data_IF_987127780694
#
_entry.id   IF_987127780694
#
_cell.length_a   1.000
_cell.length_b   1.000
_cell.length_c   1.000
_cell.angle_alpha   90.00
_cell.angle_beta   90.00
_cell.angle_gamma   90.00
#
_symmetry.space_group_name_H-M   'P 1'
#
loop_
_entity.id
_entity.type
_entity.pdbx_description
1 polymer ?
#
# COMPACT_ATOMS: atom_id res chain seq x y z
N UNK A 1 35.44 -11.27 -21.17
CA UNK A 1 34.64 -12.11 -21.75
C UNK A 1 32.91 -11.57 -21.17
N UNK A 2 32.59 -9.96 -21.60
CA UNK A 2 31.69 -9.62 -21.01
C UNK A 2 30.73 -9.76 -22.53
N UNK A 3 29.83 -10.84 -22.40
CA UNK A 3 28.72 -10.96 -23.19
C UNK A 3 28.18 -9.71 -23.84
N UNK A 4 28.33 -9.02 -25.02
CA UNK A 4 28.00 -8.11 -25.55
C UNK A 4 26.00 -8.47 -25.40
N UNK A 5 25.30 -8.59 -24.51
CA UNK A 5 23.85 -9.04 -24.42
C UNK A 5 23.13 -8.11 -25.25
N UNK A 6 22.75 -8.13 -26.88
CA UNK A 6 22.38 -7.73 -28.32
C UNK A 6 20.87 -7.39 -27.18
N UNK A 7 21.07 -5.72 -27.54
CA UNK A 7 19.90 -5.08 -27.34
C UNK A 7 18.36 -5.53 -28.11
N UNK A 8 17.72 -6.63 -26.68
CA UNK A 8 16.09 -7.21 -27.43
C UNK A 8 15.31 -6.24 -27.91
N UNK A 9 15.64 -6.14 -28.75
CA UNK A 9 14.47 -4.94 -29.56
C UNK A 9 13.51 -6.22 -30.40
N UNK A 10 13.17 -6.84 -29.71
CA UNK A 10 11.96 -7.88 -30.00
C UNK A 10 10.76 -7.34 -30.38
N UNK A 11 10.21 -6.98 -31.58
CA UNK A 11 8.71 -6.41 -31.98
C UNK A 11 7.96 -6.94 -31.75
N UNK A 12 6.53 -7.17 -30.80
CA UNK A 12 5.62 -7.84 -30.91
C UNK A 12 5.28 -8.46 -32.21
N UNK A 13 4.27 -9.70 -32.29
CA UNK A 13 4.30 -10.54 -33.56
C UNK A 13 2.62 -9.39 -34.26
N UNK A 14 2.39 -8.41 -33.65
CA UNK A 14 1.26 -7.83 -33.79
C UNK A 14 0.77 -6.29 -33.75
N UNK A 15 0.62 -5.63 -35.01
CA UNK A 15 0.19 -3.90 -34.71
C UNK A 15 -0.98 -3.47 -34.64
N UNK A 16 -0.93 -2.48 -33.70
CA UNK A 16 -2.05 -1.91 -32.82
C UNK A 16 -2.54 -0.71 -33.13
N UNK A 17 -3.27 -0.05 -33.88
CA UNK A 17 -3.53 1.28 -35.01
C UNK A 17 -2.42 2.10 -34.94
N UNK A 18 -1.32 0.87 -36.16
CA UNK A 18 0.15 1.45 -36.87
C UNK A 18 1.01 1.21 -35.77
N UNK A 19 0.80 1.42 -34.72
CA UNK A 19 1.56 0.93 -33.56
C UNK A 19 2.61 0.01 -33.37
N UNK A 20 3.97 -0.65 -33.42
CA UNK A 20 4.54 -1.60 -33.00
C UNK A 20 5.34 -1.19 -31.35
N UNK A 21 4.77 -2.43 -30.82
CA UNK A 21 5.35 -2.54 -29.32
C UNK A 21 6.48 -3.53 -29.24
N UNK A 22 7.25 -2.84 -28.92
CA UNK A 22 8.82 -4.08 -27.63
C UNK A 22 8.72 -4.78 -26.57
N UNK A 23 9.14 -6.27 -26.78
CA UNK A 23 9.02 -7.40 -25.82
C UNK A 23 10.00 -7.30 -24.75
N UNK A 24 10.23 -5.89 -24.34
CA UNK A 24 11.49 -5.58 -23.67
C UNK A 24 10.85 -5.51 -21.85
N UNK A 25 11.81 -6.62 -21.25
CA UNK A 25 11.15 -6.96 -19.95
C UNK A 25 11.78 -5.49 -19.31
N UNK A 26 10.73 -5.50 -18.04
CA UNK A 26 10.79 -4.30 -17.09
C UNK A 26 12.42 -3.74 -16.71
N UNK A 27 12.45 -2.78 -16.09
CA UNK A 27 14.04 -2.22 -15.67
C UNK A 27 13.88 -2.59 -14.21
N UNK A 28 15.10 -3.06 -13.85
CA UNK A 28 15.17 -3.69 -12.62
C UNK A 28 14.87 -2.80 -11.65
N UNK A 29 15.78 -1.57 -11.66
CA UNK A 29 14.97 -0.56 -10.62
C UNK A 29 13.51 -0.26 -10.82
N UNK A 30 12.85 -0.44 -11.52
CA UNK A 30 11.20 -0.21 -11.72
C UNK A 30 10.85 -1.47 -10.97
N UNK A 31 11.30 -2.58 -10.97
CA UNK A 31 10.56 -3.90 -10.24
C UNK A 31 11.17 -3.94 -9.03
N UNK A 32 12.18 -3.50 -8.35
CA UNK A 32 12.52 -3.27 -6.87
C UNK A 32 11.85 -1.98 -5.93
N UNK A 33 11.88 -0.96 -6.58
CA UNK A 33 10.68 0.06 -6.30
C UNK A 33 9.54 -0.79 -6.22
N UNK A 34 8.81 -1.29 -6.82
CA UNK A 34 7.57 -1.57 -6.85
C UNK A 34 7.26 -2.90 -5.76
N UNK A 35 8.52 -3.96 -5.91
CA UNK A 35 8.60 -4.25 -4.59
C UNK A 35 8.54 -4.08 -3.09
N UNK A 36 9.61 -2.72 -3.19
CA UNK A 36 9.31 -2.03 -2.38
C UNK A 36 8.27 -1.31 -1.47
N UNK A 37 7.35 -0.70 -2.19
CA UNK A 37 6.29 -0.13 -2.02
C UNK A 37 5.44 -1.11 -1.14
N UNK A 38 5.16 -2.45 -2.06
CA UNK A 38 4.68 -3.89 -1.48
C UNK A 38 4.89 -3.96 0.14
N UNK A 39 6.01 -4.05 0.70
CA UNK A 39 7.01 -4.25 1.85
C UNK A 39 6.70 -3.09 2.71
N UNK A 40 6.71 -1.90 2.21
CA UNK A 40 6.10 -1.12 2.98
C UNK A 40 4.62 -0.91 3.31
N UNK A 41 3.67 -1.47 2.21
CA UNK A 41 2.33 -1.48 3.01
C UNK A 41 2.42 -2.70 3.73
N UNK A 42 2.73 -3.86 3.84
CA UNK A 42 2.98 -4.28 4.90
C UNK A 42 3.32 -4.61 6.36
N UNK A 43 4.31 -3.37 5.84
CA UNK A 43 5.37 -3.04 7.13
C UNK A 43 4.17 -2.12 7.81
N UNK A 44 3.63 -1.25 7.02
CA UNK A 44 2.14 -0.02 7.41
C UNK A 44 1.08 -1.20 8.30
N UNK A 45 0.56 -1.83 7.78
CA UNK A 45 -0.59 -2.67 8.10
C UNK A 45 0.07 -3.74 9.53
N UNK A 46 0.83 -4.21 9.59
CA UNK A 46 1.38 -4.92 11.24
C UNK A 46 2.08 -3.66 11.89
N UNK A 47 2.33 -2.91 11.13
CA UNK A 47 2.33 -1.69 12.71
C UNK A 47 1.39 -0.93 12.82
N UNK A 48 0.12 -0.65 12.54
CA UNK A 48 -0.83 0.08 12.46
C UNK A 48 -1.74 -0.69 13.42
N UNK A 49 -2.09 -2.10 12.57
CA UNK A 49 -3.26 -2.97 13.41
C UNK A 49 -2.55 -4.11 13.96
N UNK A 50 -1.51 -4.71 13.51
CA UNK A 50 -0.89 -5.90 13.89
C UNK A 50 -0.06 -5.49 15.62
N UNK A 51 0.53 -4.47 16.20
CA UNK A 51 0.91 -4.08 17.78
C UNK A 51 0.19 -3.02 18.08
N UNK A 52 -1.14 -2.78 18.16
CA UNK A 52 -1.97 -2.52 19.01
C UNK A 52 -1.53 -0.76 18.62
N UNK A 53 -0.64 -0.26 18.23
CA UNK A 53 -0.02 0.92 18.23
C UNK A 53 -1.38 1.94 17.86
N UNK A 54 -2.15 1.48 17.13
CA UNK A 54 -3.35 2.83 16.96
C UNK A 54 -3.61 3.51 18.06
N UNK A 55 -2.68 4.72 18.66
CA UNK A 55 -2.96 5.47 20.25
C UNK A 55 -4.40 6.05 20.08
N UNK A 56 -4.76 6.58 18.14
CA UNK A 56 -6.05 6.45 17.66
C UNK A 56 -7.28 5.81 18.42
N UNK A 57 -7.39 4.84 18.62
CA UNK A 57 -8.16 3.74 18.88
C UNK A 57 -8.87 4.21 20.65
N UNK A 58 -7.32 3.84 21.18
CA UNK A 58 -7.33 4.55 22.44
C UNK A 58 -8.26 5.77 22.93
N UNK A 59 -7.93 6.41 22.62
CA UNK A 59 -8.25 8.03 22.32
C UNK A 59 -9.61 8.18 22.31
N UNK A 60 -10.37 7.65 21.29
CA UNK A 60 -11.77 7.63 20.54
C UNK A 60 -11.98 6.84 21.04
N UNK A 61 -11.90 5.72 22.31
CA UNK A 61 -12.47 5.18 22.91
C UNK A 61 -12.93 5.37 24.39
N UNK A 62 -11.67 6.32 25.05
CA UNK A 62 -12.17 6.96 26.36
C UNK A 62 -13.05 7.90 26.24
N UNK A 63 -12.93 8.83 25.03
CA UNK A 63 -13.77 10.26 24.44
C UNK A 63 -15.02 9.47 24.34
N UNK A 64 -15.55 8.42 23.92
CA UNK A 64 -16.28 7.68 23.69
C UNK A 64 -17.69 7.18 25.25
N UNK A 65 -16.49 6.33 25.87
CA UNK A 65 -17.34 6.21 27.12
C UNK A 65 -17.37 7.68 27.94
N UNK A 66 -16.69 8.39 27.59
CA UNK A 66 -16.78 9.83 28.81
C UNK A 66 -18.05 10.54 28.55
N UNK A 67 -18.20 10.73 27.18
CA UNK A 67 -19.83 10.65 26.45
C UNK A 67 -20.91 9.89 27.03
N UNK A 68 -20.82 8.61 26.97
CA UNK A 68 -21.40 7.89 27.30
C UNK A 68 -21.86 8.16 28.99
N UNK A 69 -20.84 8.13 29.18
CA UNK A 69 -21.37 8.51 31.28
C UNK A 69 -22.06 10.12 30.90
N UNK A 70 -21.36 11.03 30.45
CA UNK A 70 -21.96 12.31 30.46
C UNK A 70 -23.78 12.06 29.98
N UNK A 71 -24.10 11.74 29.02
CA UNK A 71 -25.58 11.38 28.17
C UNK A 71 -26.49 10.24 29.31
N UNK A 72 -25.53 9.16 30.25
CA UNK A 72 -26.08 8.41 31.25
C UNK A 72 -26.87 9.36 32.24
N UNK A 73 -25.26 10.35 32.57
CA UNK A 73 -25.68 11.08 34.44
C UNK A 73 -26.77 12.31 34.03
N UNK A 74 -27.19 12.98 32.55
CA UNK A 74 -27.70 14.10 32.16
C UNK A 74 -29.41 13.02 31.38
N UNK A 75 -29.39 11.73 31.59
CA UNK A 75 -30.71 11.41 31.55
C UNK A 75 -31.07 10.41 32.34
N UNK A 76 -30.65 10.78 33.96
CA UNK A 76 -30.98 9.60 34.47
C UNK A 76 -32.61 10.57 35.43
N UNK A 77 -33.32 9.90 35.37
CA UNK A 77 -34.69 10.84 35.99
C UNK A 77 -34.19 10.73 37.71
N UNK A 78 -34.87 11.89 37.94
CA UNK A 78 -34.59 12.30 39.39
C UNK A 78 -35.50 11.77 40.17
#
# INVERSE_FOLDING_TARGET
>A
MTENKQIKDVIRPYMVDGIQEYDNPLPPWWVWMFVLCIAFGFIYVIWVHGFGWNRLDDELHKVQLSHAAFIKEKSAPL
#
